data_IF_469883423554
#
_entry.id   IF_469883423554
#
_cell.length_a   1.000
_cell.length_b   1.000
_cell.length_c   1.000
_cell.angle_alpha   90.00
_cell.angle_beta   90.00
_cell.angle_gamma   90.00
#
_symmetry.space_group_name_H-M   'P 1'
#
loop_
_entity.id
_entity.type
_entity.pdbx_description
1 polymer ?
#
# COMPACT_ATOMS: atom_id res chain seq x y z
N UNK A 1 -23.09 -24.38 -1.37
CA UNK A 1 -22.53 -25.02 -0.80
C UNK A 1 -21.62 -23.61 -0.70
N UNK A 2 -21.26 -23.01 -1.88
CA UNK A 2 -21.36 -21.16 -1.72
C UNK A 2 -21.04 -20.42 -0.49
N UNK A 3 -22.19 -20.41 0.12
CA UNK A 3 -23.10 -19.39 1.04
C UNK A 3 -21.67 -19.53 2.42
N UNK A 4 -21.30 -20.72 2.83
CA UNK A 4 -20.78 -20.78 3.54
C UNK A 4 -19.01 -19.96 3.87
N UNK A 5 -18.72 -19.86 2.12
CA UNK A 5 -17.46 -19.41 2.28
C UNK A 5 -17.29 -17.47 1.75
N UNK A 6 -18.49 -16.99 1.71
CA UNK A 6 -18.46 -15.76 1.88
C UNK A 6 -18.35 -14.97 2.86
N UNK A 7 -18.35 -15.28 4.09
CA UNK A 7 -17.98 -14.36 5.33
C UNK A 7 -16.38 -14.58 5.31
N UNK A 8 -15.95 -15.30 5.05
CA UNK A 8 -14.56 -15.45 5.44
C UNK A 8 -13.80 -15.11 4.12
N UNK A 9 -13.95 -15.06 3.26
CA UNK A 9 -13.44 -14.66 2.44
C UNK A 9 -13.60 -13.10 1.63
N UNK A 10 -14.87 -12.53 2.72
CA UNK A 10 -15.07 -10.96 3.14
C UNK A 10 -14.07 -10.54 3.93
N UNK A 11 -13.58 -10.97 4.83
CA UNK A 11 -12.78 -10.94 5.83
C UNK A 11 -11.38 -11.01 5.08
N UNK A 12 -10.98 -11.93 4.91
CA UNK A 12 -9.52 -12.26 3.37
C UNK A 12 -9.54 -11.15 3.01
N UNK A 13 -10.74 -10.73 2.19
CA UNK A 13 -9.71 -9.80 1.07
C UNK A 13 -10.33 -8.01 1.74
N UNK A 14 -10.90 -7.98 2.69
CA UNK A 14 -10.84 -6.72 3.70
C UNK A 14 -9.27 -6.14 4.33
N UNK A 15 -8.54 -7.77 4.74
CA UNK A 15 -7.63 -7.27 5.20
C UNK A 15 -6.72 -7.52 4.05
N UNK A 16 -7.04 -8.07 2.90
CA UNK A 16 -5.38 -7.78 1.78
C UNK A 16 -5.64 -6.68 0.96
N UNK A 17 -6.91 -5.78 1.18
CA UNK A 17 -7.07 -4.79 0.34
C UNK A 17 -6.51 -3.39 1.08
N UNK A 18 -7.07 -3.88 2.85
CA UNK A 18 -7.09 -2.80 3.86
C UNK A 18 -5.74 -3.37 4.75
N UNK A 19 -4.66 -2.74 4.73
CA UNK A 19 -3.59 -3.30 5.83
C UNK A 19 -3.69 -2.67 6.93
N UNK A 20 -4.47 -2.99 8.11
CA UNK A 20 -4.12 -2.71 9.35
C UNK A 20 -3.32 -1.30 9.83
N UNK A 21 -4.11 -0.48 10.59
CA UNK A 21 -3.74 0.31 10.83
C UNK A 21 -2.15 0.87 11.68
N UNK A 22 -1.82 -0.36 12.12
CA UNK A 22 -0.39 -0.51 12.20
C UNK A 22 0.29 -1.06 11.46
N UNK A 23 0.02 -1.81 10.05
CA UNK A 23 1.21 -1.52 9.37
C UNK A 23 1.40 -0.34 8.25
N UNK A 24 0.46 0.40 8.59
CA UNK A 24 0.59 1.68 7.82
C UNK A 24 1.55 2.63 8.76
N UNK A 25 2.03 2.39 10.51
CA UNK A 25 2.42 2.82 11.46
C UNK A 25 3.92 2.25 10.97
N UNK A 26 4.09 1.28 10.56
CA UNK A 26 5.32 0.81 10.72
C UNK A 26 6.07 1.41 9.48
N UNK A 27 5.78 1.94 8.29
CA UNK A 27 6.31 2.46 7.14
C UNK A 27 7.20 3.55 7.93
N UNK A 28 8.48 3.59 7.11
CA UNK A 28 9.35 4.70 7.49
C UNK A 28 9.19 6.03 6.52
N UNK A 29 9.56 6.99 7.26
CA UNK A 29 9.38 8.28 6.35
C UNK A 29 9.47 8.57 5.01
N UNK A 30 10.51 7.45 4.82
CA UNK A 30 10.79 7.04 2.97
C UNK A 30 9.99 6.60 2.22
N UNK A 31 9.50 5.71 3.22
CA UNK A 31 8.34 4.84 1.91
C UNK A 31 7.17 5.41 2.18
N UNK A 32 6.85 6.41 2.89
CA UNK A 32 5.34 7.31 2.86
C UNK A 32 5.96 8.02 1.40
N UNK A 33 6.76 8.93 1.76
CA UNK A 33 6.81 9.59 0.39
C UNK A 33 7.13 8.90 -0.83
N UNK A 34 7.56 8.17 -1.28
CA UNK A 34 7.71 7.03 -2.40
C UNK A 34 6.07 6.61 -2.79
N UNK A 35 5.94 6.36 -1.86
CA UNK A 35 4.50 5.79 -2.27
C UNK A 35 2.89 6.80 -2.41
N UNK A 36 3.74 8.12 -2.11
CA UNK A 36 2.81 9.33 -2.02
C UNK A 36 2.47 9.70 -3.94
N UNK A 37 3.89 9.49 -4.18
CA UNK A 37 4.57 9.51 -5.59
C UNK A 37 3.94 8.20 -5.98
N UNK A 38 3.86 7.39 -5.77
CA UNK A 38 3.17 6.37 -6.62
C UNK A 38 1.77 6.76 -6.78
N UNK A 39 1.01 7.18 -5.54
CA UNK A 39 -0.42 7.32 -5.71
C UNK A 39 -0.46 8.20 -7.39
N UNK A 40 0.64 9.49 -7.40
CA UNK A 40 0.57 10.40 -8.40
C UNK A 40 0.78 9.87 -9.99
N UNK A 41 0.44 8.79 -9.77
CA UNK A 41 1.22 7.71 -10.92
C UNK A 41 2.74 7.87 -11.38
N UNK A 42 3.84 7.99 -10.42
CA UNK A 42 4.69 8.52 -11.40
C UNK A 42 5.96 7.32 -11.43
N UNK A 43 6.31 6.93 -12.90
CA UNK A 43 7.06 5.58 -12.43
C UNK A 43 8.31 5.78 -11.43
N UNK A 44 9.06 4.37 -11.17
CA UNK A 44 10.09 4.55 -10.23
C UNK A 44 11.45 5.42 -10.69
N UNK A 45 11.38 5.62 -12.29
CA UNK A 45 12.79 5.95 -12.78
C UNK A 45 12.48 7.69 -11.76
N UNK A 46 11.30 8.38 -12.52
CA UNK A 46 10.74 9.53 -12.46
C UNK A 46 10.54 9.92 -10.61
N UNK A 47 10.02 9.25 -9.51
CA UNK A 47 9.95 8.98 -8.25
C UNK A 47 12.20 8.90 -8.13
N UNK A 48 12.66 7.95 -8.94
CA UNK A 48 14.41 8.22 -7.93
C UNK A 48 14.57 9.62 -8.59
N UNK A 49 14.52 10.05 -9.44
CA UNK A 49 14.78 11.51 -9.78
C UNK A 49 14.49 12.86 -8.59
N UNK A 50 12.87 12.35 -8.67
CA UNK A 50 12.31 13.34 -7.95
C UNK A 50 12.88 13.14 -5.91
N UNK A 51 13.49 12.25 -5.75
CA UNK A 51 13.67 12.19 -4.25
C UNK A 51 15.40 11.91 -4.07
N UNK A 52 16.17 11.92 -5.44
CA UNK A 52 18.16 11.66 -5.58
C UNK A 52 18.09 10.18 -5.29
N UNK A 53 17.76 9.16 -5.61
CA UNK A 53 17.75 7.96 -5.62
C UNK A 53 17.48 7.10 -7.05
N UNK A 54 18.61 6.11 -6.54
CA UNK A 54 18.05 5.34 -8.08
C UNK A 54 16.89 4.43 -8.05
N UNK A 55 16.63 4.34 -9.41
CA UNK A 55 15.18 3.22 -9.76
C UNK A 55 15.44 2.17 -8.73
N UNK A 56 16.69 1.40 -9.20
CA UNK A 56 16.55 0.39 -8.35
C UNK A 56 16.41 0.27 -6.63
N UNK A 57 16.60 1.71 -6.08
CA UNK A 57 16.59 1.75 -4.70
C UNK A 57 15.20 1.98 -4.58
N UNK A 58 14.22 2.81 -5.02
CA UNK A 58 12.92 2.84 -5.30
C UNK A 58 12.06 1.59 -4.97
N UNK A 59 12.89 0.81 -6.24
CA UNK A 59 12.20 -0.57 -6.00
C UNK A 59 11.57 -1.55 -4.81
N UNK A 60 13.52 -1.22 -3.90
CA UNK A 60 13.79 -1.92 -2.87
C UNK A 60 12.93 -1.14 -2.22
N UNK A 61 12.47 0.10 -1.73
CA UNK A 61 11.47 0.78 -0.77
C UNK A 61 10.04 0.19 -1.45
N UNK A 62 9.91 0.09 -2.54
CA UNK A 62 8.35 -0.45 -2.56
C UNK A 62 8.16 -1.48 -2.19
N UNK A 63 9.31 -2.63 -2.44
CA UNK A 63 9.02 -4.09 -1.81
C UNK A 63 9.15 -4.33 -0.45
N UNK A 64 9.23 -3.59 0.26
CA UNK A 64 9.41 -3.46 1.78
C UNK A 64 8.32 -2.73 2.41
N UNK A 65 8.01 -1.61 1.38
CA UNK A 65 6.85 -1.48 1.94
C UNK A 65 5.38 -1.84 1.42
N UNK A 66 5.38 -2.65 0.51
CA UNK A 66 4.28 -4.05 -0.03
C UNK A 66 4.41 -4.76 0.78
N UNK A 67 5.32 -5.32 1.20
CA UNK A 67 5.73 -6.72 2.30
C UNK A 67 4.53 -6.10 3.67
N UNK A 68 5.13 -5.00 4.02
CA UNK A 68 4.72 -4.25 5.52
C UNK A 68 3.22 -3.87 5.28
N UNK A 69 2.81 -3.49 4.18
CA UNK A 69 1.54 -3.27 3.78
C UNK A 69 0.41 -4.30 3.57
N UNK A 70 0.95 -5.57 3.67
CA UNK A 70 0.61 -7.06 2.90
C UNK A 70 0.08 -6.96 1.39
N UNK A 71 0.08 -5.74 0.68
CA UNK A 71 -0.39 -5.53 -0.47
C UNK A 71 0.41 -6.22 -1.54
N UNK A 72 -0.03 -7.09 -2.77
CA UNK A 72 0.65 -8.04 -3.79
C UNK A 72 1.01 -6.82 -4.69
N UNK A 73 0.34 -5.70 -5.47
CA UNK A 73 0.53 -4.50 -6.16
C UNK A 73 0.32 -3.56 -5.92
N UNK A 74 0.99 -2.32 -7.16
CA UNK A 74 0.76 -1.16 -7.09
C UNK A 74 -0.48 -0.59 -6.55
N UNK A 75 -1.48 -0.79 -7.46
CA UNK A 75 -2.74 -0.48 -6.88
C UNK A 75 -3.36 -0.76 -5.68
N UNK A 76 -3.08 -1.93 -4.96
CA UNK A 76 -2.96 -2.38 -3.92
C UNK A 76 -2.43 -1.33 -2.70
N UNK A 77 -1.23 -0.75 -3.05
CA UNK A 77 -0.43 0.21 -1.74
C UNK A 77 -1.54 1.41 -2.53
N UNK A 78 -1.77 1.94 -3.52
CA UNK A 78 -2.36 3.19 -3.78
C UNK A 78 -3.58 3.27 -2.60
N UNK A 79 -4.52 2.25 -3.13
CA UNK A 79 -5.87 1.97 -2.15
C UNK A 79 -5.48 1.69 -0.93
N UNK A 80 -4.49 1.02 -0.10
CA UNK A 80 -4.02 1.09 1.13
C UNK A 80 -3.58 2.69 1.25
N UNK A 81 -3.01 3.28 0.87
CA UNK A 81 -2.81 4.83 1.39
C UNK A 81 -4.13 5.81 1.30
N UNK A 82 -5.15 5.62 0.39
CA UNK A 82 -6.30 6.95 0.14
C UNK A 82 -7.16 6.80 1.09
N UNK A 83 -7.37 5.21 2.39
CA UNK A 83 -8.53 5.68 3.08
C UNK A 83 -7.77 6.37 4.50
N UNK A 84 -7.75 7.20 4.14
CA UNK A 84 -8.62 8.42 5.46
C UNK A 84 -9.50 7.46 6.43
N UNK A 85 -9.06 8.02 8.02
CA UNK A 85 -9.27 6.84 8.64
C UNK A 85 -11.79 7.29 9.05
N UNK A 86 -11.90 8.05 8.31
CA UNK A 86 -13.26 8.94 7.88
C UNK A 86 -14.17 8.41 8.07
N UNK A 87 -14.51 6.74 6.98
CA UNK A 87 -15.33 6.08 6.37
C UNK A 87 -16.00 4.82 6.87
N UNK A 88 -15.30 4.32 8.52
CA UNK A 88 -15.83 3.73 8.70
C UNK A 88 -16.64 3.62 10.47
N UNK A 89 -16.81 4.90 10.63
CA UNK A 89 -18.00 5.55 11.72
C UNK A 89 -19.15 6.40 11.45
N UNK A 90 -19.85 5.78 10.40
CA UNK A 90 -21.45 6.21 9.99
C UNK A 90 -22.39 5.23 9.91
#
# INVERSE_FOLDING_TARGET
MAELLLPHLRTLVLETVYPPESARRSLTARQVEILRQVSLGLTNREIGRSVGITEATVRKHLESAYRKLGVLSRTGAVTALSTNSATLAR
#
